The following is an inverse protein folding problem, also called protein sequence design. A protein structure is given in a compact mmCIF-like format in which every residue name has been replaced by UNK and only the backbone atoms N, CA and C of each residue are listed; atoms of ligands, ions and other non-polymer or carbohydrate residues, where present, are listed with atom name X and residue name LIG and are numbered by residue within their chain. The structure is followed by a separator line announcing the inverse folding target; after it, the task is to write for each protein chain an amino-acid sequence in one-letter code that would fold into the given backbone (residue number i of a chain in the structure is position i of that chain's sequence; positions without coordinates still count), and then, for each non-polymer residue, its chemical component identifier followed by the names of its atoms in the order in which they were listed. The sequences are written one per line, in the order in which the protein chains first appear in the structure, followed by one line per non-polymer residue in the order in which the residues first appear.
data_IF_436170573461
#
_entry.id   IF_436170573461
#
_cell.length_a   1.000
_cell.length_b   1.000
_cell.length_c   1.000
_cell.angle_alpha   90.00
_cell.angle_beta   90.00
_cell.angle_gamma   90.00
#
_symmetry.space_group_name_H-M   'P 1'
#
loop_
_entity.id
_entity.type
_entity.pdbx_description
1 polymer ?
#
# COMPACT_ATOMS: atom_id res chain seq x y z
N UNK A 1 28.78 7.50 8.87
CA UNK A 1 27.30 6.67 9.09
C UNK A 1 27.98 5.54 9.82
N UNK A 2 27.00 5.52 10.83
CA UNK A 2 26.61 4.01 11.72
C UNK A 2 25.38 3.29 11.53
N UNK A 3 25.46 2.11 12.18
CA UNK A 3 24.51 0.82 11.55
C UNK A 3 23.10 1.56 12.66
N UNK A 4 23.14 2.17 12.87
CA UNK A 4 22.21 2.60 13.98
C UNK A 4 21.71 4.00 13.38
N UNK A 5 22.13 4.94 12.50
CA UNK A 5 21.74 5.98 11.79
C UNK A 5 20.80 5.62 11.34
N UNK A 6 19.83 6.30 11.39
CA UNK A 6 18.25 6.38 10.61
C UNK A 6 17.94 7.52 9.81
N UNK A 7 17.00 7.69 8.58
CA UNK A 7 16.43 8.50 7.96
C UNK A 7 15.00 8.86 7.76
N UNK A 8 14.34 10.10 8.20
CA UNK A 8 13.14 10.81 7.89
C UNK A 8 13.20 9.95 6.56
N UNK A 9 11.55 9.21 6.24
CA UNK A 9 11.13 9.08 4.97
C UNK A 9 9.89 10.04 4.78
N UNK A 10 9.82 10.61 3.96
CA UNK A 10 8.44 11.43 2.97
C UNK A 10 7.54 11.22 2.22
N UNK A 11 6.89 11.35 2.22
CA UNK A 11 5.48 11.24 1.03
C UNK A 11 5.68 12.01 -0.05
N UNK A 12 6.35 11.33 -1.36
CA UNK A 12 6.32 12.49 -2.90
C UNK A 12 5.41 13.00 -3.11
N UNK A 13 3.72 12.18 -2.44
CA UNK A 13 2.82 13.22 -3.45
C UNK A 13 2.56 14.59 -2.46
N UNK A 14 2.37 14.58 -0.90
CA UNK A 14 2.19 15.08 0.33
C UNK A 14 3.19 15.69 1.37
N UNK A 15 3.79 15.28 1.13
CA UNK A 15 5.57 15.42 1.81
C UNK A 15 5.19 15.54 3.13
N UNK A 16 4.05 14.35 3.62
CA UNK A 16 3.99 14.21 4.79
C UNK A 16 5.38 13.12 5.88
N UNK A 17 5.57 12.85 7.14
CA UNK A 17 6.21 12.17 7.15
C UNK A 17 5.83 10.98 7.49
N UNK A 18 6.60 10.10 6.90
CA UNK A 18 5.75 8.66 7.00
C UNK A 18 6.65 7.79 8.38
N UNK A 19 7.60 8.26 8.75
CA UNK A 19 8.66 7.44 9.73
C UNK A 19 10.13 7.53 9.23
N UNK A 20 11.04 6.41 10.00
CA UNK A 20 12.34 6.45 9.69
C UNK A 20 12.78 5.15 9.42
N UNK A 21 13.87 4.77 8.53
CA UNK A 21 14.49 3.90 7.91
C UNK A 21 15.76 4.01 8.16
N UNK A 22 16.40 3.04 8.36
CA UNK A 22 18.02 2.69 8.07
C UNK A 22 18.43 3.97 7.17
N UNK A 23 19.81 4.52 7.30
CA UNK A 23 20.10 5.58 6.50
C UNK A 23 20.25 4.68 5.10
N UNK A 24 21.28 3.75 4.80
CA UNK A 24 21.80 2.99 3.69
C UNK A 24 20.46 2.06 2.93
N UNK A 25 19.30 2.16 3.77
CA UNK A 25 17.50 1.72 2.73
C UNK A 25 17.63 2.53 1.59
N UNK A 26 17.39 2.03 0.68
CA UNK A 26 16.82 3.01 -0.78
C UNK A 26 15.54 2.61 -0.47
N UNK A 27 14.77 4.00 -1.18
CA UNK A 27 12.87 4.10 -0.76
C UNK A 27 12.85 4.74 -2.08
N UNK A 28 12.22 4.02 -3.45
CA UNK A 28 11.72 4.60 -4.45
C UNK A 28 10.27 4.51 -4.30
N UNK A 29 9.77 5.97 -4.84
CA UNK A 29 8.52 6.79 -4.72
C UNK A 29 7.69 6.19 -3.12
N UNK A 30 8.28 6.80 -2.36
CA UNK A 30 7.47 6.79 -0.88
C UNK A 30 6.16 7.02 -0.97
N UNK A 31 4.92 6.51 -0.68
CA UNK A 31 3.45 7.22 -0.19
C UNK A 31 3.08 6.70 0.93
N UNK A 32 2.42 7.56 1.52
CA UNK A 32 1.69 7.57 2.96
C UNK A 32 0.45 7.20 2.54
N UNK A 33 -0.38 6.18 3.59
CA UNK A 33 -1.22 5.38 3.11
C UNK A 33 -2.60 6.64 2.99
N UNK A 34 -2.90 7.71 3.40
CA UNK A 34 -3.80 8.36 2.46
C UNK A 34 -3.20 8.86 1.24
N UNK A 35 -2.13 8.80 0.85
CA UNK A 35 -1.68 8.61 -0.87
C UNK A 35 -1.68 7.63 -1.36
N UNK A 36 -1.60 6.39 -0.69
CA UNK A 36 -1.48 5.20 -1.70
C UNK A 36 -2.76 4.99 -2.16
N UNK A 37 -2.73 4.32 -3.28
CA UNK A 37 -3.89 3.94 -3.94
C UNK A 37 -3.59 2.56 -3.76
N UNK A 38 -4.35 2.16 -2.65
CA UNK A 38 -4.74 0.21 -2.88
C UNK A 38 -5.51 -0.20 -4.41
N UNK A 39 -6.00 0.70 -5.08
CA UNK A 39 -6.34 -0.09 -6.42
C UNK A 39 -5.68 -0.33 -7.36
N UNK A 40 -5.16 -1.24 -8.03
CA UNK A 40 -3.76 -1.48 -8.86
C UNK A 40 -4.29 -0.78 -10.17
N UNK A 41 -3.62 0.60 -10.94
CA UNK A 41 -3.75 0.80 -12.15
C UNK A 41 -4.23 -0.24 -13.22
N UNK A 42 -5.10 0.28 -14.24
CA UNK A 42 -5.20 -0.61 -14.95
C UNK A 42 -5.42 -2.25 -14.88
N UNK A 43 -4.66 -3.38 -15.37
CA UNK A 43 -4.78 -4.55 -15.50
C UNK A 43 -5.04 -5.29 -14.09
N UNK A 44 -4.51 -4.99 -13.31
CA UNK A 44 -4.57 -5.25 -12.06
C UNK A 44 -5.97 -5.32 -11.46
N UNK A 45 -6.57 -4.28 -12.03
CA UNK A 45 -8.30 -4.34 -11.70
C UNK A 45 -9.17 -5.61 -12.03
N UNK A 46 -8.53 -6.36 -12.90
CA UNK A 46 -9.07 -7.42 -13.36
C UNK A 46 -9.05 -8.48 -13.13
N UNK A 47 -7.85 -8.86 -12.15
CA UNK A 47 -7.13 -9.85 -11.10
C UNK A 47 -7.79 -9.48 -9.96
N UNK A 48 -7.72 -8.16 -9.28
CA UNK A 48 -8.40 -7.87 -7.89
C UNK A 48 -9.83 -8.31 -8.10
N UNK A 49 -10.75 -8.33 -8.88
CA UNK A 49 -11.95 -8.38 -9.00
C UNK A 49 -12.53 -10.16 -9.61
N UNK A 50 -11.00 -10.57 -9.91
CA UNK A 50 -11.53 -11.98 -10.13
C UNK A 50 -11.54 -12.53 -9.01
N UNK A 51 -10.01 -12.41 -7.88
CA UNK A 51 -9.45 -13.15 -7.02
C UNK A 51 -10.80 -12.37 -5.62
N UNK A 52 -11.10 -11.69 -5.82
CA UNK A 52 -12.69 -11.02 -4.77
C UNK A 52 -13.51 -12.08 -5.15
N UNK A 53 -14.25 -12.29 -6.07
CA UNK A 53 -15.06 -13.36 -6.84
C UNK A 53 -14.85 -14.41 -6.16
N UNK A 54 -14.00 -14.87 -6.79
CA UNK A 54 -13.55 -16.67 -6.01
C UNK A 54 -13.15 -16.68 -4.64
N UNK A 55 -13.05 -15.96 -3.79
CA UNK A 55 -12.92 -15.89 -2.69
C UNK A 55 -13.71 -15.54 -1.63
N UNK A 56 -15.03 -14.97 -2.04
CA UNK A 56 -16.18 -14.48 -1.31
C UNK A 56 -17.10 -15.24 -1.03
N UNK A 57 -17.10 -15.84 0.88
CA UNK A 57 -17.48 -16.97 1.63
C UNK A 57 -18.84 -16.23 1.16
N UNK A 58 -19.70 -17.28 0.37
CA UNK A 58 -21.45 -17.35 -0.03
C UNK A 58 -21.83 -16.11 0.88
N UNK A 59 -22.48 -15.37 0.46
CA UNK A 59 -23.61 -14.74 0.86
C UNK A 59 -24.57 -15.53 1.19
N UNK A 60 -24.87 -15.90 1.99
CA UNK A 60 -26.29 -16.44 2.46
C UNK A 60 -27.45 -15.69 1.89
N UNK A 61 -27.77 -15.73 0.86
CA UNK A 61 -29.23 -15.66 0.54
C UNK A 61 -30.34 -15.93 1.97
N UNK A 62 -30.41 -14.71 2.52
CA UNK A 62 -31.55 -14.59 4.02
C UNK A 62 -33.01 -14.54 2.76
N UNK A 63 -33.30 -15.21 2.02
CA UNK A 63 -35.15 -15.35 1.66
C UNK A 63 -35.54 -15.63 3.04
N UNK A 64 -36.47 -14.64 3.94
CA UNK A 64 -37.43 -15.02 4.23
C UNK A 64 -38.12 -13.35 4.93
#
# INVERSE_FOLDING_TARGET
MNIYDTKSIFCSKCNTSIGEIDYDAEVIRPLCGKCANLLPEGDKIIYTISHFQNNLPLKKSIIV
#
